data_IF_077611584575
#
_entry.id   IF_077611584575
#
_cell.length_a   1.000
_cell.length_b   1.000
_cell.length_c   1.000
_cell.angle_alpha   90.00
_cell.angle_beta   90.00
_cell.angle_gamma   90.00
#
_symmetry.space_group_name_H-M   'P 1'
#
loop_
_entity.id
_entity.type
_entity.pdbx_description
1 polymer ?
#
# COMPACT_ATOMS: atom_id res chain seq x y z
N UNK A 1 -7.73 -6.64 -5.22
CA UNK A 1 -7.81 -7.77 -6.28
C UNK A 1 -7.42 -7.75 -7.50
N UNK A 2 -7.46 -6.44 -8.08
CA UNK A 2 -7.12 -6.32 -9.86
C UNK A 2 -5.76 -7.11 -9.59
N UNK A 3 -4.42 -6.31 -9.32
CA UNK A 3 -3.40 -7.01 -8.75
C UNK A 3 -2.96 -8.49 -8.90
N UNK A 4 -4.07 -9.39 -8.01
CA UNK A 4 -3.33 -10.46 -7.78
C UNK A 4 -4.29 -11.37 -9.01
N UNK A 5 -5.30 -11.03 -9.74
CA UNK A 5 -5.67 -11.34 -11.02
C UNK A 5 -4.72 -11.30 -12.25
N UNK A 6 -4.44 -10.06 -12.15
CA UNK A 6 -3.07 -9.86 -12.93
C UNK A 6 -1.89 -10.66 -12.70
N UNK A 7 -1.35 -10.60 -11.62
CA UNK A 7 -0.06 -11.26 -10.81
C UNK A 7 -0.38 -13.27 -11.74
N UNK A 8 -1.89 -13.73 -11.33
CA UNK A 8 -2.20 -14.91 -11.65
C UNK A 8 -2.01 -15.13 -13.36
N UNK A 9 -2.21 -14.17 -13.69
CA UNK A 9 -2.58 -14.05 -15.31
C UNK A 9 -1.46 -14.01 -15.63
N UNK A 10 0.32 -13.31 -15.06
CA UNK A 10 1.41 -13.19 -15.38
C UNK A 10 2.40 -13.93 -15.05
N UNK A 11 1.74 -15.01 -14.16
CA UNK A 11 3.14 -15.63 -13.43
C UNK A 11 3.89 -15.18 -12.64
N UNK A 12 3.49 -13.95 -12.22
CA UNK A 12 4.88 -13.35 -12.11
C UNK A 12 5.11 -13.53 -10.50
N UNK A 13 5.79 -13.62 -9.34
CA UNK A 13 5.70 -13.64 -7.76
C UNK A 13 5.93 -12.25 -8.06
N UNK A 14 7.02 -11.70 -8.25
CA UNK A 14 7.30 -10.23 -7.75
C UNK A 14 6.09 -9.37 -7.79
N UNK A 15 5.27 -9.46 -8.05
CA UNK A 15 4.04 -8.38 -7.55
C UNK A 15 3.27 -9.14 -6.25
N UNK A 16 3.51 -10.41 -5.65
CA UNK A 16 2.97 -10.51 -4.21
C UNK A 16 3.99 -10.05 -2.74
N UNK A 17 4.69 -9.58 -3.10
CA UNK A 17 6.09 -8.89 -2.15
C UNK A 17 5.52 -8.03 -1.46
N UNK A 18 5.62 -6.82 -2.34
CA UNK A 18 4.89 -5.45 -2.19
C UNK A 18 3.50 -5.16 -1.74
N UNK A 19 2.93 -6.26 -2.28
CA UNK A 19 1.77 -6.25 -1.83
C UNK A 19 1.65 -6.68 -0.17
N UNK A 20 2.21 -7.80 0.08
CA UNK A 20 1.94 -8.36 1.47
C UNK A 20 2.65 -7.60 2.52
N UNK A 21 3.30 -6.91 2.11
CA UNK A 21 4.31 -5.75 2.96
C UNK A 21 3.50 -4.28 3.20
N UNK A 22 2.75 -4.42 2.25
CA UNK A 22 1.39 -2.78 2.22
C UNK A 22 0.55 -3.33 3.09
N UNK A 23 0.13 -4.38 2.93
CA UNK A 23 -0.99 -5.18 3.74
C UNK A 23 -0.66 -5.62 4.73
N UNK A 24 0.74 -6.20 5.11
CA UNK A 24 0.76 -6.12 6.54
C UNK A 24 1.00 -4.77 7.38
N UNK A 25 1.62 -3.68 7.05
CA UNK A 25 1.27 -2.32 7.42
C UNK A 25 -0.11 -1.70 7.59
N UNK A 26 -0.83 -2.12 6.80
CA UNK A 26 -2.81 -2.04 6.99
C UNK A 26 -2.97 -2.35 8.03
N UNK A 27 -2.39 -3.57 8.34
CA UNK A 27 -3.17 -4.75 9.15
C UNK A 27 -2.02 -4.25 10.58
N UNK A 28 -1.03 -3.27 11.00
CA UNK A 28 -0.53 -3.12 11.92
C UNK A 28 -0.99 -2.03 11.96
N UNK A 29 -2.20 -1.02 11.37
CA UNK A 29 -2.33 0.21 11.73
C UNK A 29 -3.91 -0.16 12.16
N UNK A 30 -4.40 -0.96 11.48
CA UNK A 30 -5.65 -1.36 11.89
C UNK A 30 -5.59 -2.04 12.98
N UNK A 31 -5.09 -2.83 13.10
CA UNK A 31 -4.71 -3.75 15.10
C UNK A 31 -4.63 -2.57 15.76
N UNK A 32 -3.64 -1.36 15.28
CA UNK A 32 -3.18 -0.24 16.36
C UNK A 32 -4.78 0.77 16.86
N UNK A 33 -5.40 1.01 15.73
CA UNK A 33 -6.70 1.46 16.36
C UNK A 33 -7.50 0.71 17.11
N UNK A 34 -7.90 -0.59 16.46
CA UNK A 34 -8.50 -1.27 17.16
C UNK A 34 -8.55 -1.53 18.85
N UNK A 35 -7.28 -1.34 18.90
CA UNK A 35 -6.83 -1.65 20.74
C UNK A 35 -6.98 0.08 21.49
N UNK A 36 -7.01 1.16 20.67
CA UNK A 36 -7.50 1.95 20.90
C UNK A 36 -8.39 2.46 20.79
N UNK A 37 -9.69 1.91 19.93
CA UNK A 37 -11.23 1.55 20.42
C UNK A 37 -11.64 0.63 21.56
N UNK A 38 -10.70 -0.55 21.62
CA UNK A 38 -11.26 -1.55 22.46
C UNK A 38 -11.37 -0.85 24.16
N UNK A 39 -9.70 -0.05 24.30
CA UNK A 39 -9.43 1.05 25.72
C UNK A 39 -10.54 1.63 25.71
N UNK A 40 -10.86 2.69 24.67
CA UNK A 40 -12.27 3.81 24.41
C UNK A 40 -13.14 2.79 25.47
N UNK A 41 -14.01 1.64 24.94
CA UNK A 41 -14.74 1.52 24.90
C UNK A 41 -14.75 0.50 26.83
N UNK A 42 -13.32 -0.02 27.57
CA UNK A 42 -12.81 -0.73 28.34
C UNK A 42 -13.20 0.63 29.52
N UNK A 43 -13.27 1.74 29.56
CA UNK A 43 -13.56 2.70 30.51
C UNK A 43 -12.69 3.84 30.42
N UNK A 44 -11.65 3.54 29.39
CA UNK A 44 -10.81 4.88 29.46
C UNK A 44 -11.65 6.13 28.16
N UNK A 45 -13.49 6.17 27.98
CA UNK A 45 -13.77 7.02 27.16
C UNK A 45 -13.31 8.04 28.19
N UNK A 46 -13.56 8.56 29.34
CA UNK A 46 -13.43 10.57 30.17
C UNK A 46 -11.95 10.74 29.54
N UNK A 47 -11.03 10.05 29.74
CA UNK A 47 -9.78 10.61 29.50
C UNK A 47 -8.93 10.51 28.23
N UNK A 48 -9.61 9.47 27.51
CA UNK A 48 -9.09 9.87 25.98
C UNK A 48 -9.98 10.58 25.36
N UNK A 49 -11.42 11.31 25.42
CA UNK A 49 -12.07 12.50 25.38
C UNK A 49 -11.52 13.71 25.78
N UNK A 50 -10.61 13.99 27.23
CA UNK A 50 -10.10 14.61 27.56
C UNK A 50 -8.67 14.77 26.73
N UNK A 51 -8.37 13.86 26.58
CA UNK A 51 -6.92 14.15 25.58
C UNK A 51 -7.47 14.64 24.11
N UNK A 52 -8.53 14.48 23.37
CA UNK A 52 -9.05 15.27 22.30
C UNK A 52 -9.62 16.55 22.10
N UNK A 53 -10.65 16.22 23.06
CA UNK A 53 -11.02 17.29 23.84
C UNK A 53 -9.99 18.62 23.62
N UNK A 54 -8.73 18.56 24.58
CA UNK A 54 -7.73 19.38 25.00
C UNK A 54 -6.71 19.50 23.78
N UNK A 55 -6.73 18.56 22.86
CA UNK A 55 -5.67 18.76 21.75
C UNK A 55 -6.39 19.98 20.69
N UNK A 56 -8.07 19.97 21.11
CA UNK A 56 -8.93 20.93 20.08
C UNK A 56 -8.89 22.02 20.51
N UNK A 57 -8.60 21.85 21.98
CA UNK A 57 -8.52 23.10 22.59
C UNK A 57 -7.50 24.38 22.47
N UNK A 58 -6.55 23.50 22.80
CA UNK A 58 -4.75 23.79 22.50
C UNK A 58 -4.56 24.47 21.30
N UNK A 59 -4.92 23.42 20.20
CA UNK A 59 -4.37 23.70 18.65
C UNK A 59 -5.04 24.67 17.67
N UNK A 60 -6.83 24.12 17.93
CA UNK A 60 -7.69 24.84 17.21
C UNK A 60 -8.56 25.50 17.58
N UNK A 61 -8.70 25.95 18.57
CA UNK A 61 -9.52 26.53 19.19
C UNK A 61 -9.02 28.18 20.21
N UNK A 62 -7.83 27.54 20.59
CA UNK A 62 -6.68 28.74 20.98
C UNK A 62 -7.66 29.16 22.46
N UNK A 63 -8.99 28.74 22.56
CA UNK A 63 -9.81 28.96 24.28
C UNK A 63 -10.14 27.95 24.29
N UNK A 64 -10.89 27.80 25.67
CA UNK A 64 -11.38 27.06 26.39
C UNK A 64 -12.83 26.31 25.78
N UNK A 65 -13.20 25.09 25.64
CA UNK A 65 -14.94 25.45 25.24
C UNK A 65 -15.85 25.42 25.92
N UNK A 66 -17.47 25.93 25.96
CA UNK A 66 -18.36 26.02 27.22
C UNK A 66 -18.43 24.72 27.11
N UNK A 67 -18.93 24.92 28.41
CA UNK A 67 -19.13 23.50 29.23
C UNK A 67 -20.57 22.74 28.49
N UNK A 68 -21.20 23.21 27.80
CA UNK A 68 -22.92 22.76 27.00
C UNK A 68 -22.16 22.17 25.73
N UNK A 69 -21.21 22.71 24.93
CA UNK A 69 -20.51 22.14 24.05
C UNK A 69 -19.17 21.35 24.24
N UNK A 70 -18.65 21.64 24.98
CA UNK A 70 -17.85 19.84 25.58
C UNK A 70 -18.26 18.47 26.05
N UNK A 71 -20.05 18.83 26.43
CA UNK A 71 -20.93 17.91 26.71
C UNK A 71 -21.30 17.34 25.37
N UNK A 72 -21.85 18.36 24.34
CA UNK A 72 -22.10 18.09 23.10
C UNK A 72 -20.84 17.25 22.75
N UNK A 73 -19.71 17.84 22.57
CA UNK A 73 -18.54 17.05 22.18
C UNK A 73 -18.24 15.83 22.18
N UNK A 74 -18.26 15.43 23.30
CA UNK A 74 -18.17 14.17 24.31
C UNK A 74 -19.25 13.54 23.72
N UNK A 75 -20.30 13.74 23.52
CA UNK A 75 -21.34 12.63 23.00
C UNK A 75 -21.19 12.41 21.49
N UNK A 76 -21.12 13.09 21.01
CA UNK A 76 -20.80 12.75 19.16
C UNK A 76 -19.43 12.44 19.37
N UNK A 77 -18.39 12.26 20.13
CA UNK A 77 -16.94 11.30 19.91
C UNK A 77 -17.80 10.03 20.60
N UNK A 78 -18.16 9.75 21.34
CA UNK A 78 -18.71 8.51 21.70
C UNK A 78 -19.45 8.16 20.75
N UNK A 79 -20.22 8.68 19.87
CA UNK A 79 -21.41 8.28 18.59
C UNK A 79 -20.30 7.69 17.37
N UNK A 80 -19.45 8.58 17.24
CA UNK A 80 -18.16 8.36 16.11
C UNK A 80 -17.30 6.91 16.84
N UNK A 81 -16.84 7.17 17.76
CA UNK A 81 -16.24 5.86 18.25
C UNK A 81 -17.10 4.36 17.87
N UNK A 82 -18.57 4.68 18.39
CA UNK A 82 -18.92 2.85 17.86
C UNK A 82 -18.72 2.97 16.17
N UNK A 83 -19.56 4.37 15.58
CA UNK A 83 -19.26 3.99 14.19
C UNK A 83 -18.17 3.58 13.88
N UNK A 84 -17.02 3.76 14.27
CA UNK A 84 -15.23 3.36 13.22
C UNK A 84 -15.39 1.85 13.87
N UNK A 85 -15.95 1.69 15.23
CA UNK A 85 -15.37 0.25 15.57
C UNK A 85 -16.26 -0.33 14.99
N UNK A 86 -17.69 -0.29 14.18
CA UNK A 86 -18.43 -1.41 13.42
C UNK A 86 -17.43 -1.27 12.26
N UNK A 87 -17.55 -0.19 11.73
CA UNK A 87 -16.67 0.01 10.12
C UNK A 87 -15.10 -1.10 10.12
N UNK A 88 -14.28 -0.75 11.30
CA UNK A 88 -13.01 -0.97 11.60
C UNK A 88 -13.36 -2.93 12.10
N UNK A 89 -13.78 -2.84 12.58
CA UNK A 89 -14.37 -4.53 12.32
C UNK A 89 -14.77 -5.47 10.98
N UNK A 90 -15.61 -4.78 10.75
CA UNK A 90 -15.89 -5.24 9.16
C UNK A 90 -15.04 -5.20 8.22
N UNK A 91 -13.44 -3.82 7.98
CA UNK A 91 -12.32 -3.96 7.62
C UNK A 91 -11.35 -5.16 8.00
N UNK A 92 -11.36 -5.29 8.85
CA UNK A 92 -10.48 -6.25 9.71
C UNK A 92 -10.53 -7.87 9.29
N UNK A 93 -11.73 -7.85 9.13
CA UNK A 93 -12.48 -8.92 8.70
C UNK A 93 -12.49 -9.44 7.03
N UNK A 94 -12.60 -8.51 6.22
CA UNK A 94 -11.74 -8.26 4.91
C UNK A 94 -9.97 -7.97 4.88
N UNK A 95 -9.43 -7.70 5.85
CA UNK A 95 -8.08 -7.55 5.76
C UNK A 95 -7.38 -8.87 5.83
N UNK A 96 -7.92 -10.01 7.08
CA UNK A 96 -7.68 -11.23 7.17
C UNK A 96 -8.06 -12.19 5.78
N UNK A 97 -9.28 -12.04 5.56
CA UNK A 97 -9.16 -12.74 4.18
C UNK A 97 -8.43 -12.09 3.32
N UNK A 98 -8.02 -11.07 2.70
CA UNK A 98 -6.86 -10.93 1.78
C UNK A 98 -5.71 -11.26 2.01
N UNK A 99 -5.32 -10.74 3.59
CA UNK A 99 -3.86 -11.49 4.01
C UNK A 99 -3.77 -13.21 3.43
N UNK A 100 -4.80 -14.04 4.03
CA UNK A 100 -4.94 -15.40 4.37
C UNK A 100 -5.03 -15.87 2.48
N UNK A 101 -5.79 -15.19 1.70
CA UNK A 101 -5.54 -15.52 -0.12
C UNK A 101 -3.83 -15.13 -0.27
N UNK A 102 -3.41 -14.08 -0.20
CA UNK A 102 -2.31 -13.75 -0.88
C UNK A 102 -1.43 -14.77 -0.09
N UNK A 103 -1.41 -14.74 1.16
CA UNK A 103 -0.35 -15.79 1.93
C UNK A 103 0.11 -17.29 1.26
N UNK A 104 -1.27 -17.51 0.79
CA UNK A 104 -1.87 -18.92 0.45
C UNK A 104 -1.57 -18.97 -0.71
N UNK A 105 -1.44 -17.76 -1.54
CA UNK A 105 -0.67 -17.48 -3.23
C UNK A 105 0.79 -17.51 -3.38
N UNK A 106 1.22 -16.53 -2.39
CA UNK A 106 2.60 -17.20 -2.18
C UNK A 106 3.41 -18.58 -1.65
N UNK A 107 2.63 -19.03 -0.91
CA UNK A 107 2.99 -20.44 -0.30
C UNK A 107 3.37 -21.43 -1.86
N UNK A 108 1.96 -20.76 -2.70
CA UNK A 108 1.99 -21.94 -4.05
C UNK A 108 2.92 -21.91 -4.66
N UNK A 109 3.37 -20.45 -4.76
CA UNK A 109 4.63 -20.25 -5.82
C UNK A 109 6.19 -20.54 -5.12
N UNK A 110 6.03 -20.50 -3.77
CA UNK A 110 7.01 -21.02 -3.11
C UNK A 110 7.47 -22.50 -3.05
N UNK A 111 6.39 -23.26 -3.91
CA UNK A 111 6.61 -24.62 -4.48
C UNK A 111 7.84 -24.24 -5.47
N UNK A 112 9.05 -24.96 -4.96
CA UNK A 112 9.77 -24.42 -6.23
C UNK A 112 9.89 -25.61 -8.07
N UNK A 113 8.97 -24.37 -8.70
CA UNK A 113 9.37 -24.28 -10.19
C UNK A 113 10.73 -24.11 -10.43
N UNK A 114 11.56 -24.89 -11.04
CA UNK A 114 12.69 -24.07 -11.66
C UNK A 114 12.49 -22.11 -11.35
N UNK A 115 13.57 -21.99 -11.51
CA UNK A 115 13.79 -20.53 -11.77
C UNK A 115 13.46 -20.33 -13.98
N UNK A 116 12.23 -20.17 -13.83
CA UNK A 116 11.54 -19.30 -15.13
C UNK A 116 12.30 -18.32 -15.12
N UNK A 117 13.15 -18.04 -15.93
CA UNK A 117 13.50 -16.49 -16.04
C UNK A 117 12.54 -15.62 -16.71
N UNK A 118 12.16 -14.52 -16.11
CA UNK A 118 11.29 -13.85 -17.05
C UNK A 118 11.71 -13.72 -18.43
N UNK A 119 11.03 -14.52 -18.58
CA UNK A 119 10.98 -14.08 -20.38
C UNK A 119 10.61 -12.75 -20.92
N UNK A 120 12.06 -12.09 -20.85
CA UNK A 120 12.53 -10.30 -20.92
C UNK A 120 11.88 -10.59 -22.66
N UNK A 121 11.81 -11.14 -23.36
CA UNK A 121 10.78 -10.64 -24.04
C UNK A 121 9.33 -10.62 -24.02
N UNK A 122 9.64 -8.87 -23.76
CA UNK A 122 8.64 -8.76 -24.27
C UNK A 122 8.19 -9.57 -25.99
N UNK A 123 7.03 -9.67 -26.40
CA UNK A 123 6.95 -10.12 -27.88
C UNK A 123 8.01 -8.92 -28.87
N UNK A 124 9.01 -9.09 -29.22
CA UNK A 124 9.70 -7.97 -29.43
C UNK A 124 8.84 -7.03 -30.68
N UNK A 125 8.56 -6.11 -29.39
CA UNK A 125 8.32 -4.55 -30.56
C UNK A 125 9.39 -4.28 -31.39
N UNK A 126 8.61 -4.60 -33.06
CA UNK A 126 9.27 -4.41 -33.58
C UNK A 126 10.24 -3.11 -34.32
N UNK A 127 11.13 -3.28 -33.34
CA UNK A 127 12.14 -2.29 -33.35
C UNK A 127 12.89 -2.58 -34.33
N UNK A 128 13.45 -1.45 -35.33
CA UNK A 128 13.54 -1.62 -36.68
C UNK A 128 15.34 -1.73 -36.47
N UNK A 129 16.08 -1.63 -37.31
CA UNK A 129 17.43 -2.25 -37.61
C UNK A 129 18.28 -1.91 -36.75
N UNK A 130 19.04 -2.79 -35.46
CA UNK A 130 19.93 -3.19 -34.49
C UNK A 130 20.54 -1.76 -34.53
N UNK A 131 20.97 -1.53 -33.01
CA UNK A 131 21.94 -0.33 -32.68
C UNK A 131 22.09 -0.86 -31.36
N UNK A 132 23.28 -2.22 -31.64
CA UNK A 132 23.84 -2.46 -30.01
C UNK A 132 25.30 -1.63 -29.64
N UNK A 133 24.58 -0.72 -28.82
CA UNK A 133 25.53 -0.44 -27.79
C UNK A 133 26.21 -1.34 -27.07
N UNK A 134 27.57 -1.62 -28.13
CA UNK A 134 29.21 -2.08 -27.27
C UNK A 134 30.07 -2.50 -28.42
N UNK A 135 30.34 -1.14 -29.00
CA UNK A 135 31.67 -1.71 -29.76
C UNK A 135 32.43 -0.34 -29.30
N UNK A 136 33.48 -0.28 -29.40
CA UNK A 136 34.84 1.33 -29.50
C UNK A 136 35.02 1.25 -30.52
N UNK A 137 34.01 2.22 -31.42
CA UNK A 137 34.54 2.57 -32.91
C UNK A 137 35.81 3.00 -33.25
N UNK A 138 36.26 2.26 -33.96
CA UNK A 138 37.70 2.82 -34.65
C UNK A 138 37.23 2.93 -36.13
N UNK A 139 36.56 4.94 -36.01
CA UNK A 139 36.62 4.71 -37.61
C UNK A 139 37.52 4.79 -38.29
N UNK A 140 37.75 3.89 -39.72
CA UNK A 140 38.80 4.16 -40.63
C UNK A 140 37.96 5.35 -41.37
N UNK A 141 38.89 6.38 -41.96
CA UNK A 141 38.16 7.51 -42.21
C UNK A 141 37.86 7.16 -43.74
N UNK A 142 36.77 7.55 -44.66
CA UNK A 142 36.17 7.40 -45.68
C UNK A 142 37.09 7.39 -46.67
N UNK A 143 37.20 6.44 -47.77
CA UNK A 143 37.58 6.64 -49.03
C UNK A 143 37.09 7.91 -49.83
N UNK A 144 38.07 8.77 -51.05
CA UNK A 144 38.23 9.80 -51.44
C UNK A 144 37.40 9.65 -53.09
N UNK A 145 36.05 10.06 -52.90
CA UNK A 145 35.42 9.67 -53.82
C UNK A 145 35.87 10.96 -54.99
N UNK A 146 36.46 10.90 -56.00
CA UNK A 146 36.78 11.87 -57.67
C UNK A 146 35.69 12.74 -58.00
N UNK A 147 34.58 12.26 -57.76
CA UNK A 147 33.16 12.74 -58.56
C UNK A 147 32.82 14.12 -58.24
N UNK A 148 33.46 15.23 -57.69
CA UNK A 148 33.52 16.67 -57.70
C UNK A 148 33.94 17.44 -58.22
N UNK A 149 33.58 17.21 -59.21
CA UNK A 149 34.61 18.70 -60.48
C UNK A 149 33.06 19.36 -60.67
#
# INVERSE_FOLDING_TARGET
>A
MITLAISFRRNNSRFVLPRLTLLTGQFAVTTFISVLLILYFMGFTEKLNDVVIGTYEVYWANDKLNEDDRIRAVNDLFIYAIGTFVLISMYTIYELFELYITRKYQNTLDTPPEFIPVRNQEPPRLAGPKLSITQPQHIAPPPYNPQYH
#
